data_IF_433408070756
#
_entry.id   IF_433408070756
#
_cell.length_a   1.000
_cell.length_b   1.000
_cell.length_c   1.000
_cell.angle_alpha   90.00
_cell.angle_beta   90.00
_cell.angle_gamma   90.00
#
_symmetry.space_group_name_H-M   'P 1'
#
loop_
_entity.id
_entity.type
_entity.pdbx_description
1 polymer ?
#
# COMPACT_ATOMS: atom_id res chain seq x y z
N UNK A 1 3.28 -0.78 -14.70
CA UNK A 1 2.65 0.43 -14.28
C UNK A 1 2.44 0.70 -12.97
N UNK A 2 2.06 -0.81 -12.27
CA UNK A 2 1.55 -1.01 -10.32
C UNK A 2 3.47 -0.86 -9.87
N UNK A 3 4.37 -1.16 -10.20
CA UNK A 3 5.71 -1.09 -9.67
C UNK A 3 6.30 0.77 -9.37
N UNK A 4 6.03 1.07 -10.56
CA UNK A 4 6.17 2.59 -10.96
C UNK A 4 5.62 3.85 -10.09
N UNK A 5 3.86 3.31 -9.83
CA UNK A 5 3.06 3.98 -9.41
C UNK A 5 3.86 3.81 -7.40
N UNK A 6 4.13 2.74 -6.91
CA UNK A 6 4.91 2.58 -5.78
C UNK A 6 5.82 2.72 -5.42
N UNK A 7 6.72 3.24 -6.83
CA UNK A 7 7.91 4.05 -6.18
C UNK A 7 7.13 5.56 -6.25
N UNK A 8 6.66 5.91 -6.93
CA UNK A 8 5.91 7.08 -6.14
C UNK A 8 5.46 7.38 -5.07
N UNK A 9 4.71 6.64 -4.55
CA UNK A 9 3.60 7.09 -3.70
C UNK A 9 3.81 6.61 -2.16
N UNK A 10 4.77 5.40 -2.34
CA UNK A 10 5.15 5.10 -1.10
C UNK A 10 6.78 5.70 -0.17
N UNK A 11 7.05 5.64 0.92
CA UNK A 11 8.02 6.41 1.63
C UNK A 11 9.08 6.08 1.02
N UNK A 12 10.32 6.81 0.82
CA UNK A 12 11.53 6.74 -0.35
C UNK A 12 12.55 5.96 0.52
N UNK A 13 12.22 5.81 2.12
CA UNK A 13 13.04 4.85 3.17
C UNK A 13 12.79 3.44 3.12
N UNK A 14 11.75 2.92 1.85
CA UNK A 14 11.82 2.09 1.14
C UNK A 14 12.84 1.64 0.44
N UNK A 15 13.68 2.34 -0.61
CA UNK A 15 13.74 2.43 -1.50
C UNK A 15 13.19 1.51 -2.78
N UNK A 16 13.51 1.57 -4.20
CA UNK A 16 13.27 0.76 -5.41
C UNK A 16 12.80 -0.84 -4.87
N UNK A 17 13.45 -1.12 -3.90
CA UNK A 17 13.46 -2.76 -4.09
C UNK A 17 12.38 -3.18 -2.57
N UNK A 18 12.02 -2.67 -1.73
CA UNK A 18 11.09 -1.95 -0.87
C UNK A 18 9.68 -1.98 -1.84
N UNK A 19 9.56 -0.95 -2.41
CA UNK A 19 8.26 -0.24 -3.39
C UNK A 19 7.76 -1.32 -4.21
N UNK A 20 9.21 -2.39 -4.70
CA UNK A 20 8.81 -2.86 -5.94
C UNK A 20 8.22 -4.45 -5.35
N UNK A 21 8.50 -4.72 -3.57
CA UNK A 21 7.91 -5.86 -2.86
C UNK A 21 6.55 -5.62 -2.53
N UNK A 22 6.31 -4.09 -2.14
CA UNK A 22 5.07 -3.46 -1.61
C UNK A 22 3.91 -3.90 -2.82
N UNK A 23 4.38 -3.26 -3.98
CA UNK A 23 3.67 -3.72 -4.99
C UNK A 23 3.21 -5.19 -5.42
N UNK A 24 4.14 -5.88 -5.59
CA UNK A 24 3.60 -7.39 -5.43
C UNK A 24 3.01 -8.26 -4.54
N UNK A 25 3.56 -7.99 -3.11
CA UNK A 25 2.72 -8.58 -2.27
C UNK A 25 0.75 -7.35 -2.35
N UNK A 26 0.57 -6.28 -2.51
CA UNK A 26 -0.72 -5.66 -2.79
C UNK A 26 -1.53 -6.54 -3.89
N UNK A 27 -0.55 -6.61 -5.19
CA UNK A 27 -1.13 -7.73 -6.09
C UNK A 27 -2.03 -8.75 -5.81
N UNK A 28 -1.04 -9.52 -5.10
CA UNK A 28 -0.98 -10.74 -4.33
C UNK A 28 -2.01 -11.01 -4.02
N UNK A 29 -2.40 -9.89 -2.78
CA UNK A 29 -3.21 -9.75 -2.14
C UNK A 29 -4.56 -9.28 -2.80
N UNK A 30 -4.62 -8.56 -3.61
CA UNK A 30 -6.21 -8.24 -4.53
C UNK A 30 -6.44 -9.23 -5.24
N UNK A 31 -5.42 -10.29 -5.69
CA UNK A 31 -5.84 -11.24 -6.73
C UNK A 31 -6.72 -12.26 -6.01
N UNK A 32 -6.11 -12.61 -4.56
CA UNK A 32 -6.71 -13.50 -3.70
C UNK A 32 -7.93 -12.70 -2.61
N UNK A 33 -8.38 -11.50 -3.22
CA UNK A 33 -9.85 -10.72 -2.32
C UNK A 33 -10.84 -11.66 -3.09
N UNK A 34 -11.27 -12.02 -1.48
CA UNK A 34 -13.02 -12.61 -1.53
C UNK A 34 -14.24 -11.82 -1.02
N UNK A 35 -15.02 -11.47 -2.13
CA UNK A 35 -16.00 -10.48 -1.81
C UNK A 35 -16.96 -11.74 -0.86
N UNK A 36 -17.85 -10.92 -0.05
CA UNK A 36 -18.75 -11.20 1.02
C UNK A 36 -17.81 -12.08 1.68
N UNK A 37 -17.34 -12.10 1.84
CA UNK A 37 -15.94 -12.93 3.00
C UNK A 37 -15.95 -12.03 4.49
N UNK A 38 -16.76 -12.91 5.40
CA UNK A 38 -17.33 -12.40 6.92
C UNK A 38 -15.87 -11.58 7.56
N UNK A 39 -15.84 -10.08 7.98
CA UNK A 39 -14.98 -9.54 8.15
C UNK A 39 -14.86 -9.66 10.27
N UNK A 40 -15.97 -9.99 10.55
CA UNK A 40 -15.97 -9.56 11.79
C UNK A 40 -16.72 -11.19 12.31
N UNK A 41 -16.06 -11.56 13.23
CA UNK A 41 -16.61 -12.44 14.09
C UNK A 41 -15.82 -12.65 15.26
N UNK A 42 -16.90 -12.59 15.91
CA UNK A 42 -16.18 -11.96 17.61
C UNK A 42 -16.99 -11.39 18.70
N UNK A 43 -16.75 -11.89 19.98
CA UNK A 43 -17.52 -11.60 20.99
C UNK A 43 -17.49 -9.88 21.17
N UNK A 44 -19.46 -9.48 21.34
CA UNK A 44 -19.31 -8.04 21.85
C UNK A 44 -19.82 -7.38 20.67
N UNK A 45 -19.83 -7.75 19.26
CA UNK A 45 -21.02 -7.59 18.35
C UNK A 45 -21.43 -8.50 17.56
N UNK A 46 -23.04 -7.77 17.22
CA UNK A 46 -24.42 -8.01 16.99
C UNK A 46 -24.33 -7.77 15.63
N UNK A 47 -23.75 -7.34 15.00
CA UNK A 47 -23.29 -6.50 13.52
C UNK A 47 -22.06 -7.59 12.55
N UNK A 48 -22.77 -8.30 12.03
CA UNK A 48 -21.86 -9.39 10.86
C UNK A 48 -21.77 -8.10 9.56
N UNK A 49 -20.03 -7.88 9.28
CA UNK A 49 -19.79 -7.47 8.36
C UNK A 49 -19.10 -7.98 7.19
N UNK A 50 -19.61 -8.05 6.16
CA UNK A 50 -18.79 -8.85 4.82
C UNK A 50 -17.99 -7.60 4.27
N UNK A 51 -16.95 -8.75 3.43
CA UNK A 51 -16.07 -7.59 2.70
C UNK A 51 -16.91 -7.35 1.38
N UNK A 52 -16.93 -6.01 0.82
CA UNK A 52 -17.55 -5.95 -0.09
C UNK A 52 -16.99 -5.76 -1.75
N UNK A 53 -17.75 -6.18 -2.80
CA UNK A 53 -17.20 -6.28 -4.12
C UNK A 53 -15.85 -5.83 -3.90
N UNK A 54 -15.19 -6.35 -4.75
CA UNK A 54 -13.44 -6.69 -5.37
C UNK A 54 -13.24 -5.03 -6.08
N UNK A 55 -12.61 -4.51 -5.76
CA UNK A 55 -12.17 -3.66 -6.17
C UNK A 55 -11.07 -3.69 -7.48
N UNK A 56 -10.71 -4.64 -8.32
CA UNK A 56 -9.78 -4.99 -8.87
C UNK A 56 -9.87 -4.25 -10.37
N UNK A 57 -11.11 -4.57 -10.99
CA UNK A 57 -11.22 -4.15 -12.34
C UNK A 57 -11.67 -2.53 -12.30
N UNK A 58 -12.32 -1.76 -11.26
CA UNK A 58 -11.68 -0.41 -11.68
C UNK A 58 -10.52 0.24 -11.07
N UNK A 59 -9.61 -0.94 -10.54
CA UNK A 59 -8.11 -0.43 -10.56
C UNK A 59 -7.28 -0.84 -11.63
N UNK A 60 -7.64 -1.78 -12.26
CA UNK A 60 -7.18 -2.45 -13.78
C UNK A 60 -7.44 -0.90 -14.41
N UNK A 61 -8.51 -0.51 -14.61
CA UNK A 61 -8.90 0.95 -15.58
C UNK A 61 -7.84 1.84 -15.04
N UNK A 62 -7.96 2.49 -13.77
CA UNK A 62 -7.19 3.20 -12.96
C UNK A 62 -5.51 3.39 -13.71
N UNK A 63 -5.42 2.02 -13.61
CA UNK A 63 -3.41 1.96 -13.54
C UNK A 63 -3.16 1.83 -15.21
N UNK A 64 -4.66 1.16 -16.28
CA UNK A 64 -4.02 1.41 -17.79
C UNK A 64 -4.22 2.71 -18.05
N UNK A 65 -5.19 3.85 -17.50
CA UNK A 65 -5.23 5.26 -17.79
C UNK A 65 -3.38 6.18 -16.62
N UNK A 66 -3.59 5.57 -15.86
CA UNK A 66 -1.98 5.75 -15.16
C UNK A 66 -0.38 5.82 -16.33
N UNK A 67 -1.08 4.65 -16.50
CA UNK A 67 0.23 4.01 -17.63
C UNK A 67 0.34 5.01 -18.74
N UNK A 68 -0.96 5.26 -19.59
CA UNK A 68 -1.10 5.95 -20.62
C UNK A 68 -0.53 7.34 -20.72
N UNK A 69 -0.31 7.73 -19.23
CA UNK A 69 0.02 9.36 -19.37
C UNK A 69 1.54 9.55 -19.68
N UNK A 70 1.39 10.75 -20.46
CA UNK A 70 2.81 11.19 -21.29
C UNK A 70 3.50 11.90 -19.75
N UNK A 71 5.04 12.16 -20.02
CA UNK A 71 5.26 13.24 -19.60
C UNK A 71 5.11 14.51 -20.15
N UNK A 72 4.87 15.78 -19.49
CA UNK A 72 5.24 17.06 -20.10
C UNK A 72 6.52 17.32 -21.05
N UNK A 73 7.43 16.82 -20.47
CA UNK A 73 8.82 16.98 -21.41
C UNK A 73 9.65 15.60 -21.75
N UNK A 74 9.41 15.44 -22.43
CA UNK A 74 9.93 14.61 -23.00
C UNK A 74 8.92 13.44 -23.76
N UNK A 75 7.61 13.53 -23.45
CA UNK A 75 6.31 11.83 -23.58
C UNK A 75 6.58 10.95 -23.59
N UNK A 76 7.59 10.73 -22.45
CA UNK A 76 7.75 9.68 -22.22
C UNK A 76 6.88 8.87 -21.52
N UNK A 77 6.27 7.62 -21.47
CA UNK A 77 5.41 7.15 -20.63
C UNK A 77 5.72 6.87 -19.23
N UNK A 78 4.80 7.04 -18.33
CA UNK A 78 4.45 6.88 -17.05
C UNK A 78 5.39 5.91 -16.72
N UNK A 79 5.89 4.86 -17.05
CA UNK A 79 6.91 3.78 -16.65
C UNK A 79 8.43 4.52 -16.72
N UNK A 80 8.87 5.08 -17.94
CA UNK A 80 9.89 6.08 -18.56
C UNK A 80 10.42 7.41 -17.17
N UNK A 81 9.02 7.73 -16.60
CA UNK A 81 9.13 9.16 -16.02
C UNK A 81 9.86 8.77 -14.77
N UNK A 82 10.78 10.39 -14.80
CA UNK A 82 11.40 10.25 -13.12
C UNK A 82 10.39 9.99 -11.91
N UNK A 83 10.53 9.78 -10.68
CA UNK A 83 9.51 9.94 -9.85
C UNK A 83 9.06 10.79 -9.02
N UNK A 84 9.44 12.16 -9.57
CA UNK A 84 8.92 13.46 -9.29
C UNK A 84 7.72 13.89 -10.33
N UNK A 85 7.77 13.51 -11.76
CA UNK A 85 7.21 13.36 -12.24
C UNK A 85 5.93 12.40 -12.52
N UNK A 86 6.22 11.07 -12.25
CA UNK A 86 4.96 10.57 -11.42
C UNK A 86 4.51 11.27 -10.09
N UNK A 87 4.95 11.49 -9.74
CA UNK A 87 4.16 12.51 -8.33
C UNK A 87 3.44 13.15 -8.85
N UNK A 88 3.27 13.71 -10.02
CA UNK A 88 2.94 14.92 -10.12
C UNK A 88 1.65 14.52 -10.66
N UNK A 89 2.04 13.81 -11.99
CA UNK A 89 0.71 12.83 -12.20
C UNK A 89 -0.79 12.36 -11.33
N UNK A 90 0.68 11.11 -10.80
CA UNK A 90 -0.41 10.86 -9.40
C UNK A 90 -1.11 11.94 -8.74
N UNK A 91 -0.49 13.08 -8.38
CA UNK A 91 -1.13 13.98 -7.53
C UNK A 91 -2.43 14.68 -8.27
N UNK A 92 -2.13 14.51 -9.54
CA UNK A 92 -3.00 14.88 -10.67
C UNK A 92 -4.61 14.45 -11.12
N UNK A 93 -4.20 12.98 -10.70
CA UNK A 93 -5.62 12.28 -10.69
C UNK A 93 -5.88 12.03 -8.94
N UNK A 94 -5.41 12.37 -8.15
CA UNK A 94 -6.16 12.59 -7.06
C UNK A 94 -6.75 13.80 -6.17
N UNK A 95 -6.54 14.66 -7.43
CA UNK A 95 -7.11 16.29 -7.17
C UNK A 95 -8.88 15.93 -6.77
N UNK A 96 -9.42 15.29 -7.32
CA UNK A 96 -10.71 15.04 -6.74
C UNK A 96 -11.02 14.42 -5.51
N UNK A 97 -10.11 13.60 -4.91
CA UNK A 97 -9.95 12.76 -3.78
C UNK A 97 -10.05 13.35 -2.60
N UNK A 98 -11.17 13.53 -1.67
CA UNK A 98 -11.37 14.43 -0.28
C UNK A 98 -10.95 13.38 1.01
N UNK A 99 -9.76 13.21 1.20
CA UNK A 99 -9.34 12.23 2.54
C UNK A 99 -8.71 12.87 3.26
N UNK A 100 -9.63 13.10 4.47
CA UNK A 100 -8.98 13.49 5.60
C UNK A 100 -8.18 12.24 6.40
N UNK A 101 -8.24 11.20 6.11
CA UNK A 101 -7.84 9.77 6.36
C UNK A 101 -7.57 8.76 5.08
N UNK A 102 -6.71 8.21 5.36
CA UNK A 102 -6.63 6.75 5.05
C UNK A 102 -7.97 5.62 4.73
N UNK A 103 -8.21 5.46 3.99
CA UNK A 103 -9.98 4.38 4.19
C UNK A 103 -9.17 2.69 4.49
N UNK A 104 -9.79 1.85 4.71
CA UNK A 104 -9.52 0.89 4.43
C UNK A 104 -8.96 -0.11 2.76
N UNK A 105 -7.77 -0.64 2.75
CA UNK A 105 -7.16 -0.43 1.42
C UNK A 105 -8.22 -0.87 0.49
N UNK A 106 -9.34 -2.08 0.76
CA UNK A 106 -10.23 -2.78 -0.23
C UNK A 106 -11.32 -1.54 -0.53
N UNK A 107 -11.88 -0.46 0.44
CA UNK A 107 -12.70 0.30 0.45
C UNK A 107 -11.96 1.71 -0.45
N UNK A 108 -10.98 1.97 -0.80
CA UNK A 108 -10.15 2.88 -1.44
C UNK A 108 -10.62 3.17 -2.82
N UNK A 109 -11.08 4.66 -3.43
CA UNK A 109 -11.46 4.38 -4.52
C UNK A 109 -10.90 4.72 -5.78
N UNK A 110 -9.39 4.86 -5.45
CA UNK A 110 -8.01 5.47 -6.23
C UNK A 110 -6.87 4.38 -5.97
N UNK A 111 -6.48 3.54 -6.70
CA UNK A 111 -5.42 2.48 -6.51
C UNK A 111 -4.41 3.01 -6.14
N UNK A 112 -3.54 4.64 -6.04
CA UNK A 112 -3.35 4.92 -5.38
C UNK A 112 -3.07 4.99 -3.82
N UNK A 113 -4.09 5.66 -3.96
CA UNK A 113 -5.15 5.22 -1.92
C UNK A 113 -5.10 3.79 -1.32
N UNK A 114 -5.47 3.26 -2.47
CA UNK A 114 -5.67 1.67 -2.00
C UNK A 114 -3.71 0.79 -1.56
N UNK A 115 -3.26 1.48 -2.52
CA UNK A 115 -1.99 1.03 -2.16
C UNK A 115 -1.24 1.37 -0.91
N UNK A 116 -1.03 2.96 -0.60
CA UNK A 116 -1.03 3.74 0.31
C UNK A 116 -1.44 2.88 1.72
N UNK A 117 -2.99 2.79 1.66
CA UNK A 117 -3.73 1.80 2.89
C UNK A 117 -2.89 0.74 3.32
N UNK A 118 -2.92 -0.36 2.23
CA UNK A 118 -2.45 -1.70 2.21
C UNK A 118 -0.94 -1.29 2.58
N UNK A 119 0.20 -1.13 2.73
CA UNK A 119 1.19 -0.21 2.89
C UNK A 119 1.17 -0.02 4.41
N UNK A 120 0.29 1.07 4.86
CA UNK A 120 0.35 1.62 6.42
C UNK A 120 -0.53 0.52 6.86
N UNK A 121 -1.11 -0.08 6.64
CA UNK A 121 -1.95 -1.02 7.54
C UNK A 121 -0.97 -2.36 7.60
N UNK A 122 0.21 -2.50 7.12
CA UNK A 122 0.95 -3.74 7.14
C UNK A 122 2.55 -3.45 8.48
N UNK A 123 2.38 -5.04 8.80
CA UNK A 123 3.59 -4.99 10.18
C UNK A 123 5.25 -3.83 9.42
N UNK A 124 5.27 -4.03 8.00
CA UNK A 124 6.39 -3.30 7.41
C UNK A 124 6.78 -1.90 7.72
N UNK A 125 5.53 -1.38 7.50
CA UNK A 125 5.18 0.52 7.99
C UNK A 125 5.14 0.49 9.23
N UNK A 126 4.72 -0.52 10.17
CA UNK A 126 5.24 -0.63 11.96
C UNK A 126 6.47 -0.39 11.86
N UNK A 127 7.14 -1.03 11.73
CA UNK A 127 8.71 -1.59 11.56
C UNK A 127 9.51 -0.32 11.09
N UNK A 128 9.14 0.65 10.13
CA UNK A 128 9.52 1.54 9.36
C UNK A 128 9.43 2.65 10.37
N UNK A 129 8.18 3.17 10.54
CA UNK A 129 7.85 3.89 11.82
C UNK A 129 8.47 4.22 12.85
N UNK A 130 9.01 2.85 13.70
CA UNK A 130 9.58 2.78 14.97
C UNK A 130 11.06 2.16 14.78
N UNK A 131 11.59 2.29 13.70
CA UNK A 131 12.81 1.82 13.44
C UNK A 131 12.94 0.36 13.98
N UNK A 132 12.32 -0.43 13.98
CA UNK A 132 12.44 -1.92 14.85
C UNK A 132 11.77 -2.80 14.40
N UNK A 133 12.22 -3.77 14.44
CA UNK A 133 11.58 -5.32 14.18
C UNK A 133 10.03 -5.28 14.90
N UNK A 134 9.12 -4.75 14.81
CA UNK A 134 7.78 -4.91 15.37
C UNK A 134 6.56 -5.46 15.09
N UNK A 135 6.78 -5.37 13.38
CA UNK A 135 5.67 -5.89 12.64
C UNK A 135 6.02 -7.54 11.99
N UNK A 136 6.26 -8.58 13.38
CA UNK A 136 6.55 -9.38 12.54
C UNK A 136 5.11 -10.38 12.34
N UNK A 137 5.35 -11.44 11.42
CA UNK A 137 4.22 -12.52 10.97
C UNK A 137 4.20 -13.66 12.05
N UNK A 138 5.16 -13.36 13.02
CA UNK A 138 5.45 -14.55 13.96
C UNK A 138 5.15 -14.23 15.64
N UNK A 139 4.49 -14.67 16.14
CA UNK A 139 4.18 -14.55 17.85
C UNK A 139 5.88 -14.77 18.58
N UNK A 140 5.81 -13.40 19.08
CA UNK A 140 6.93 -13.34 20.11
C UNK A 140 6.58 -14.80 21.15
N UNK A 141 7.69 -15.51 21.65
CA UNK A 141 7.69 -16.44 22.47
C UNK A 141 7.33 -15.59 23.98
N UNK A 142 6.88 -15.91 25.03
CA UNK A 142 6.82 -15.39 26.73
C UNK A 142 8.60 -15.10 26.83
N UNK A 143 9.15 -16.01 26.86
CA UNK A 143 10.81 -15.71 27.45
C UNK A 143 11.40 -14.40 26.69
N UNK A 144 10.73 -14.09 25.24
CA UNK A 144 11.62 -13.00 24.41
C UNK A 144 10.44 -11.77 24.69
N UNK A 145 9.71 -11.68 24.84
CA UNK A 145 8.35 -10.58 25.12
C UNK A 145 9.10 -9.14 25.94
N UNK A 146 10.18 -9.68 27.30
CA UNK A 146 10.52 -8.30 27.64
C UNK A 146 11.62 -7.60 27.00
N UNK A 147 12.60 -8.36 26.04
CA UNK A 147 13.47 -7.75 25.44
C UNK A 147 12.85 -6.91 24.23
N UNK A 148 13.62 -5.48 24.26
CA UNK A 148 13.59 -4.91 23.42
C UNK A 148 13.69 -4.94 22.26
N UNK A 149 12.59 -5.04 20.81
CA UNK A 149 12.75 -5.10 19.61
C UNK A 149 13.96 -5.36 18.95
N UNK A 150 14.37 -5.82 18.10
CA UNK A 150 15.88 -5.75 17.44
C UNK A 150 15.72 -4.89 15.84
N UNK A 151 16.77 -3.82 16.38
CA UNK A 151 16.77 -2.75 15.09
C UNK A 151 16.31 -3.21 13.45
N UNK A 152 16.00 -2.27 12.72
CA UNK A 152 16.07 -3.05 11.08
C UNK A 152 17.27 -2.90 11.02
N UNK A 153 17.77 -3.67 10.10
CA UNK A 153 19.07 -3.75 9.36
C UNK A 153 19.27 -2.68 8.67
N UNK A 154 20.48 -2.05 8.20
CA UNK A 154 20.84 -0.57 7.91
C UNK A 154 20.26 0.33 8.27
N UNK A 155 19.92 1.06 9.20
CA UNK A 155 19.59 1.71 9.77
C UNK A 155 20.70 2.35 10.74
N UNK A 156 21.22 3.34 10.70
CA UNK A 156 22.42 3.71 11.44
C UNK A 156 21.37 4.49 13.07
N UNK A 157 21.82 3.79 14.09
CA UNK A 157 21.00 4.60 15.12
C UNK A 157 21.74 5.66 15.53
#
# INVERSE_FOLDING_TARGET
>A
TMRALAEAVLPSELGVAGAARVAREFREWIDGYRPNAELVHGYGTSALRFSRASPKARWAVQLERIGSRRSAVGSQPFVGMTVEERRIVVRDELKSERLDRLPAAASATHVAVALLSYYYGSGMAADLCHNARIGRATCRTLASSPHKPLPLAGVPQ
#
